data_IF_346634780372
#
_entry.id   IF_346634780372
#
_cell.length_a   1.000
_cell.length_b   1.000
_cell.length_c   1.000
_cell.angle_alpha   90.00
_cell.angle_beta   90.00
_cell.angle_gamma   90.00
#
_symmetry.space_group_name_H-M   'P 1'
#
loop_
_entity.id
_entity.type
_entity.pdbx_description
1 polymer ?
#
# COMPACT_ATOMS: atom_id res chain seq x y z
N UNK A 1 1.91 30.03 -2.20
CA UNK A 1 1.85 30.63 -1.17
C UNK A 1 0.39 30.00 -0.53
N UNK A 2 -0.55 30.28 -0.94
CA UNK A 2 -1.83 30.17 -0.18
C UNK A 2 -2.56 28.36 0.11
N UNK A 3 -2.10 27.41 -0.76
CA UNK A 3 -1.89 26.15 -0.69
C UNK A 3 -1.55 25.58 0.39
N UNK A 4 0.20 26.29 0.81
CA UNK A 4 0.71 24.97 1.84
C UNK A 4 0.54 26.17 2.92
N UNK A 5 0.10 27.53 3.17
CA UNK A 5 -0.78 27.54 4.76
C UNK A 5 -1.73 26.93 4.89
N UNK A 6 -2.40 26.35 3.82
CA UNK A 6 -4.03 25.28 4.18
C UNK A 6 -3.77 23.80 4.24
N UNK A 7 -2.56 24.02 3.83
CA UNK A 7 -1.70 22.49 4.50
C UNK A 7 -1.42 22.15 5.67
N UNK A 8 -0.34 23.27 6.15
CA UNK A 8 -0.28 23.54 7.03
C UNK A 8 -1.17 23.82 8.22
N UNK A 9 -2.15 24.44 8.16
CA UNK A 9 -3.68 24.27 9.07
C UNK A 9 -4.21 23.34 8.63
N UNK A 10 -4.42 22.38 7.81
CA UNK A 10 -5.12 21.15 7.92
C UNK A 10 -4.24 20.13 8.95
N UNK A 11 -3.04 19.84 8.59
CA UNK A 11 -2.12 18.52 9.44
C UNK A 11 -2.17 19.11 10.73
N UNK A 12 -2.18 20.48 11.76
CA UNK A 12 -2.12 20.73 12.88
C UNK A 12 -3.72 20.49 13.41
N UNK A 13 -4.61 19.72 12.55
CA UNK A 13 -5.88 19.24 13.56
C UNK A 13 -5.69 18.44 14.20
N UNK A 14 -6.52 18.52 15.49
CA UNK A 14 -6.01 17.31 16.38
C UNK A 14 -6.46 16.05 15.66
N UNK A 15 -5.74 14.59 15.65
CA UNK A 15 -6.01 13.50 15.46
C UNK A 15 -6.07 13.49 13.44
N UNK A 16 -5.44 14.44 13.56
CA UNK A 16 -4.76 14.30 11.56
C UNK A 16 -4.25 13.07 11.37
N UNK A 17 -2.84 12.78 12.08
CA UNK A 17 -1.96 12.13 12.00
C UNK A 17 -2.35 10.20 12.18
N UNK A 18 -3.06 10.40 13.73
CA UNK A 18 -3.60 9.23 13.91
C UNK A 18 -4.57 8.71 13.04
N UNK A 19 -5.33 9.50 12.64
CA UNK A 19 -6.54 8.81 11.03
C UNK A 19 -5.45 8.59 10.27
N UNK A 20 -4.45 9.39 9.97
CA UNK A 20 -4.01 8.45 8.98
C UNK A 20 -2.82 7.35 8.87
N UNK A 21 -2.20 7.56 10.20
CA UNK A 21 -2.05 6.33 10.75
C UNK A 21 -2.71 5.09 10.28
N UNK A 22 -3.82 4.92 10.77
CA UNK A 22 -4.97 4.17 11.24
C UNK A 22 -5.35 3.41 9.80
N UNK A 23 -5.71 4.62 8.82
CA UNK A 23 -6.02 4.07 7.29
C UNK A 23 -5.00 3.34 6.50
N UNK A 24 -3.75 3.84 6.71
CA UNK A 24 -2.68 3.18 6.09
C UNK A 24 -2.26 1.87 6.73
N UNK A 25 -2.68 1.74 8.18
CA UNK A 25 -2.72 0.35 8.95
C UNK A 25 -3.50 -0.48 8.03
N UNK A 26 -5.01 0.14 8.07
CA UNK A 26 -5.68 -0.61 7.53
C UNK A 26 -5.79 -1.03 5.61
N UNK A 27 -4.83 -0.51 4.96
CA UNK A 27 -4.96 -0.90 3.69
C UNK A 27 -3.29 -2.00 3.81
N UNK A 28 -2.59 -2.12 4.50
CA UNK A 28 -1.33 -2.43 4.81
C UNK A 28 -1.66 -4.14 5.09
N UNK A 29 -2.66 -4.01 6.23
CA UNK A 29 -3.21 -5.40 6.99
C UNK A 29 -4.13 -5.87 6.17
N UNK A 30 -5.05 -5.29 5.44
CA UNK A 30 -6.28 -5.47 4.20
C UNK A 30 -5.51 -6.46 3.15
N UNK A 31 -4.14 -5.70 2.80
CA UNK A 31 -3.08 -6.46 1.31
C UNK A 31 -2.42 -7.68 2.18
N UNK A 32 -1.97 -7.66 3.24
CA UNK A 32 -1.37 -8.98 3.67
C UNK A 32 -2.60 -9.91 4.09
N UNK A 33 -3.67 -9.98 4.46
CA UNK A 33 -4.47 -10.71 5.08
C UNK A 33 -5.24 -11.23 3.24
N UNK A 34 -4.89 -10.63 1.92
CA UNK A 34 -5.84 -11.22 0.75
C UNK A 34 -4.03 -11.86 0.31
N UNK A 35 -3.64 -11.72 0.49
CA UNK A 35 -2.22 -12.40 -0.42
C UNK A 35 -1.88 -13.54 0.14
N UNK A 36 -2.37 -13.67 2.15
CA UNK A 36 -2.36 -14.85 2.37
C UNK A 36 -2.92 -15.66 2.15
N UNK A 37 -4.44 -14.97 1.80
CA UNK A 37 -5.43 -16.09 1.52
C UNK A 37 -5.24 -16.89 0.10
N UNK A 38 -4.83 -15.79 -0.99
CA UNK A 38 -4.73 -16.39 -2.18
C UNK A 38 -2.98 -17.44 -2.17
N UNK A 39 -2.17 -17.39 -0.97
CA UNK A 39 -0.97 -18.45 -0.83
C UNK A 39 0.01 -17.49 -1.46
N UNK A 40 0.00 -15.99 -2.05
CA UNK A 40 0.96 -15.47 -2.40
C UNK A 40 1.86 -15.48 -1.19
N UNK A 41 3.19 -15.21 -1.83
CA UNK A 41 4.27 -14.63 -0.69
C UNK A 41 4.72 -13.12 -0.69
N UNK A 42 3.95 -12.31 0.04
CA UNK A 42 3.57 -10.95 0.24
C UNK A 42 3.86 -10.63 1.53
N UNK A 43 4.81 -9.39 1.30
CA UNK A 43 4.63 -8.67 3.42
C UNK A 43 4.33 -7.46 3.04
N UNK A 44 3.67 -6.28 3.78
CA UNK A 44 3.55 -5.03 3.83
C UNK A 44 3.81 -4.46 4.86
N UNK A 45 4.87 -3.09 5.25
CA UNK A 45 4.63 -2.44 6.67
C UNK A 45 4.46 -0.91 6.52
N UNK A 46 4.47 -0.12 6.94
CA UNK A 46 3.75 1.00 7.63
C UNK A 46 4.48 2.23 8.45
N UNK A 47 4.62 3.38 8.24
CA UNK A 47 4.92 4.59 9.13
C UNK A 47 3.98 5.85 8.98
N UNK A 48 3.05 5.83 9.69
CA UNK A 48 2.28 7.21 9.29
C UNK A 48 1.34 7.09 8.79
N UNK A 49 1.44 7.66 7.24
CA UNK A 49 0.98 7.46 6.40
C UNK A 49 1.77 7.33 5.13
N UNK A 50 2.44 6.63 5.33
CA UNK A 50 3.87 5.71 4.42
C UNK A 50 3.62 4.51 4.38
N UNK A 51 3.77 3.82 3.76
CA UNK A 51 3.91 2.17 3.19
C UNK A 51 4.41 1.51 2.38
N UNK A 52 4.98 0.24 2.06
CA UNK A 52 6.03 -0.65 1.69
C UNK A 52 5.18 -1.91 1.11
N UNK A 53 5.75 -2.20 -0.11
CA UNK A 53 4.81 -3.46 -0.68
C UNK A 53 5.77 -4.42 -0.83
N UNK A 54 6.51 -5.63 -0.80
CA UNK A 54 7.00 -6.50 -1.02
C UNK A 54 6.50 -7.74 -1.13
N UNK A 55 7.00 -8.82 -2.24
CA UNK A 55 6.65 -9.57 -2.98
C UNK A 55 7.81 -10.81 -2.17
N UNK A 56 7.70 -10.55 -1.29
CA UNK A 56 8.59 -11.57 -0.62
C UNK A 56 8.03 -12.72 0.66
N UNK A 57 9.04 -13.34 1.33
CA UNK A 57 8.62 -14.19 2.36
C UNK A 57 8.85 -13.32 3.94
N UNK A 58 9.31 -12.32 4.21
CA UNK A 58 10.01 -11.28 4.89
C UNK A 58 10.01 -9.60 4.65
N UNK A 59 9.93 -9.40 5.46
CA UNK A 59 10.04 -7.51 5.42
C UNK A 59 11.56 -7.85 5.29
N UNK A 60 12.09 -6.51 4.04
CA UNK A 60 13.46 -6.30 3.74
C UNK A 60 13.57 -5.58 4.65
N UNK A 61 15.19 -5.92 5.40
CA UNK A 61 15.87 -4.98 6.32
C UNK A 61 16.74 -3.96 5.66
N UNK A 62 17.57 -4.48 4.18
CA UNK A 62 18.01 -3.79 3.42
C UNK A 62 18.23 -3.85 1.83
N UNK A 63 18.92 -3.23 0.98
CA UNK A 63 18.66 -3.05 -0.18
C UNK A 63 18.80 -4.34 -0.49
N UNK A 64 19.91 -4.97 -0.05
CA UNK A 64 20.17 -6.61 -0.72
C UNK A 64 19.08 -7.42 -0.50
N UNK A 65 18.26 -7.45 0.57
CA UNK A 65 17.01 -7.89 1.05
C UNK A 65 16.10 -7.78 -0.58
N UNK A 66 16.14 -6.44 -0.41
CA UNK A 66 14.72 -5.87 -1.23
C UNK A 66 15.31 -6.56 -2.15
N UNK A 67 16.45 -6.70 -3.00
CA UNK A 67 16.78 -6.95 -4.81
C UNK A 67 16.66 -8.25 -4.54
N UNK A 68 16.48 -9.10 -3.69
CA UNK A 68 16.04 -10.80 -3.63
C UNK A 68 14.69 -10.73 -3.93
N UNK A 69 13.69 -9.80 -3.43
CA UNK A 69 12.20 -9.79 -3.87
C UNK A 69 11.81 -10.39 -5.00
N UNK A 70 10.94 -10.52 -5.30
CA UNK A 70 10.28 -11.19 -6.63
C UNK A 70 9.97 -9.52 -7.39
N UNK A 71 10.29 -9.08 -8.22
CA UNK A 71 10.13 -7.58 -8.72
C UNK A 71 8.61 -7.94 -9.55
N UNK A 72 8.97 -8.99 -10.26
CA UNK A 72 8.17 -9.44 -11.65
C UNK A 72 6.52 -9.81 -11.29
N UNK A 73 6.46 -9.91 -9.46
CA UNK A 73 5.77 -10.38 -8.62
C UNK A 73 4.60 -8.89 -8.95
N UNK A 74 5.61 -7.86 -7.97
CA UNK A 74 5.20 -6.87 -8.19
C UNK A 74 4.73 -5.92 -9.27
N UNK A 75 5.25 -6.08 -10.43
CA UNK A 75 5.10 -5.51 -11.94
C UNK A 75 3.56 -6.42 -12.40
N UNK A 76 3.51 -7.70 -12.11
CA UNK A 76 2.04 -8.42 -12.00
C UNK A 76 0.96 -7.39 -10.99
N UNK A 77 1.10 -7.65 -10.00
CA UNK A 77 0.29 -6.53 -8.96
C UNK A 77 0.04 -5.27 -9.57
N UNK A 78 0.45 -4.89 -9.41
CA UNK A 78 0.84 -3.30 -10.20
C UNK A 78 -0.04 -2.95 -11.60
N UNK A 79 -0.09 -3.96 -12.39
CA UNK A 79 -0.60 -3.64 -13.47
C UNK A 79 -2.19 -3.88 -13.36
N UNK A 80 -2.26 -5.19 -13.01
CA UNK A 80 -3.65 -5.63 -12.32
C UNK A 80 -4.31 -5.09 -11.48
N UNK A 81 -4.08 -3.82 -10.40
CA UNK A 81 -4.31 -2.97 -9.69
C UNK A 81 -4.82 -2.01 -10.60
N UNK A 82 -4.04 -1.55 -11.43
CA UNK A 82 -3.77 -0.77 -12.32
C UNK A 82 -5.09 -1.11 -13.30
N UNK A 83 -5.60 -1.95 -13.69
CA UNK A 83 -7.06 -2.52 -14.51
C UNK A 83 -7.97 -1.85 -13.55
N UNK A 84 -8.08 -2.07 -11.96
CA UNK A 84 -8.98 -1.86 -11.27
C UNK A 84 -8.83 -0.92 -10.73
N UNK A 85 -8.59 0.73 -11.57
CA UNK A 85 -8.82 2.41 -11.28
C UNK A 85 -7.46 2.59 -9.95
N UNK A 86 -6.83 1.32 -9.61
CA UNK A 86 -6.00 1.38 -8.37
C UNK A 86 -4.85 1.66 -9.04
N UNK A 87 -4.27 3.15 -8.81
CA UNK A 87 -2.74 3.54 -9.18
C UNK A 87 -1.58 3.62 -7.68
N UNK A 88 -0.67 3.10 -7.89
CA UNK A 88 0.43 2.91 -6.86
C UNK A 88 1.68 3.55 -7.84
N UNK A 89 2.64 3.88 -7.46
CA UNK A 89 4.53 4.08 -8.03
C UNK A 89 4.93 2.65 -8.63
N UNK A 90 4.85 2.93 -9.87
CA UNK A 90 5.57 2.38 -11.12
C UNK A 90 6.53 1.65 -10.38
N UNK A 91 7.33 1.49 -9.41
CA UNK A 91 8.42 0.91 -9.21
C UNK A 91 8.58 -0.23 -7.53
N UNK A 92 8.58 -1.29 -7.98
CA UNK A 92 8.62 -2.20 -6.03
C UNK A 92 9.98 -1.18 -5.48
N UNK A 93 10.86 -0.51 -5.69
CA UNK A 93 11.53 0.18 -4.44
C UNK A 93 10.74 1.71 -4.23
N UNK A 94 9.67 1.94 -4.61
CA UNK A 94 9.30 2.95 -4.09
C UNK A 94 8.60 2.86 -2.74
N UNK A 95 8.13 4.05 -2.05
CA UNK A 95 7.19 4.02 -0.87
C UNK A 95 5.79 4.53 -1.49
N UNK A 96 4.62 4.19 -0.86
CA UNK A 96 3.57 4.44 -1.34
C UNK A 96 2.96 5.33 -0.53
N UNK A 97 1.94 6.11 -0.24
CA UNK A 97 1.46 7.36 0.64
C UNK A 97 -0.06 7.42 0.36
N UNK A 98 -0.43 7.14 1.95
CA UNK A 98 -2.22 7.30 1.71
C UNK A 98 -2.28 8.97 2.12
N UNK A 99 -3.47 9.24 2.13
CA UNK A 99 -3.86 10.78 1.97
C UNK A 99 -4.63 11.15 2.85
N UNK A 100 -5.12 11.81 3.38
CA UNK A 100 -6.68 12.25 4.26
C UNK A 100 -7.40 12.44 3.63
N UNK A 101 -7.55 12.27 1.98
CA UNK A 101 -8.65 12.05 1.54
C UNK A 101 -9.07 10.56 1.00
N UNK A 102 -8.01 9.88 1.07
CA UNK A 102 -8.70 8.36 1.06
C UNK A 102 -9.19 8.13 2.40
N UNK A 103 -10.89 7.92 1.90
CA UNK A 103 -11.60 7.57 3.01
C UNK A 103 -11.49 6.05 3.21
N UNK A 104 -12.22 5.41 4.51
CA UNK A 104 -12.24 3.76 4.73
C UNK A 104 -12.79 3.00 3.89
N UNK A 105 -13.77 3.55 3.22
CA UNK A 105 -14.74 2.86 2.43
C UNK A 105 -13.64 2.69 0.80
N UNK A 106 -12.90 3.78 0.38
CA UNK A 106 -11.97 3.38 -0.48
C UNK A 106 -11.43 2.68 -0.03
N UNK A 107 -10.21 2.54 0.87
CA UNK A 107 -9.08 1.81 1.46
C UNK A 107 -9.99 -0.09 1.22
N UNK A 108 -11.22 0.08 1.67
CA UNK A 108 -11.85 -1.34 1.47
C UNK A 108 -11.77 -1.65 0.01
N UNK A 109 -12.36 -1.05 -0.42
CA UNK A 109 -12.67 -1.18 -2.14
C UNK A 109 -11.37 -1.32 -3.08
N UNK A 110 -10.41 -0.45 -2.21
CA UNK A 110 -8.58 -1.05 -2.46
C UNK A 110 -8.12 -2.49 -2.28
N UNK A 111 -8.40 -2.42 -1.44
CA UNK A 111 -8.31 -3.75 -0.62
C UNK A 111 -9.21 -5.02 -1.47
N UNK A 112 -10.34 -5.00 -1.48
CA UNK A 112 -11.00 -6.04 -2.27
C UNK A 112 -10.72 -5.86 -4.02
N UNK A 113 -10.41 -4.64 -4.32
CA UNK A 113 -9.59 -5.11 -5.90
C UNK A 113 -8.21 -6.02 -5.51
N UNK A 114 -7.20 -5.27 -4.89
CA UNK A 114 -6.21 -6.20 -4.49
C UNK A 114 -6.27 -7.85 -4.50
N UNK A 115 -7.45 -8.49 -3.51
CA UNK A 115 -8.22 -9.61 -3.39
C UNK A 115 -7.93 -10.57 -4.10
N UNK A 116 -8.64 -9.72 -5.50
CA UNK A 116 -9.10 -10.31 -7.29
C UNK A 116 -7.68 -10.45 -7.68
N UNK A 117 -6.94 -9.45 -7.69
CA UNK A 117 -5.70 -9.56 -7.82
C UNK A 117 -4.35 -10.75 -7.80
N UNK A 118 -4.52 -11.15 -6.31
CA UNK A 118 -3.95 -12.12 -5.49
C UNK A 118 -4.59 -13.00 -5.74
N UNK A 119 -5.54 -13.11 -6.14
CA UNK A 119 -6.19 -14.60 -6.64
C UNK A 119 -5.31 -14.89 -8.36
N UNK A 120 -5.58 -14.19 -9.25
CA UNK A 120 -5.42 -14.37 -10.20
C UNK A 120 -3.55 -14.76 -10.39
N UNK A 121 -3.10 -14.11 -9.44
CA UNK A 121 -1.36 -14.38 -9.15
C UNK A 121 -0.60 -15.60 -8.81
N UNK A 122 -1.95 -16.06 -7.89
CA UNK A 122 -1.54 -18.19 -7.72
C UNK A 122 -2.12 -18.83 -8.56
N UNK A 123 -2.92 -18.42 -9.21
CA UNK A 123 -3.15 -19.27 -10.44
C UNK A 123 -1.85 -19.49 -11.40
#
# INVERSE_FOLDING_TARGET
MAAGLKTLEIIQRPGFYENLAARTEQLVQGFQAAAAAAGVAFCADSVGGMFGLYFSDGLPQNYADMARSNVDGFKTFFHGMLDKNVAFGPSAYEAGFVSAAHTPELIDETVAAAKEVFKTMAE
#
